data_IF_666816245216
#
_entry.id   IF_666816245216
#
_cell.length_a   1.000
_cell.length_b   1.000
_cell.length_c   1.000
_cell.angle_alpha   90.00
_cell.angle_beta   90.00
_cell.angle_gamma   90.00
#
_symmetry.space_group_name_H-M   'P 1'
#
loop_
_entity.id
_entity.type
_entity.pdbx_description
1 polymer ?
#
# COMPACT_ATOMS: atom_id res chain seq x y z
N UNK A 1 10.18 -5.77 17.23
CA UNK A 1 10.15 -7.20 17.47
C UNK A 1 10.23 -8.03 18.11
N UNK A 2 11.72 -8.00 18.83
CA UNK A 2 12.29 -9.18 19.08
C UNK A 2 11.65 -9.59 20.83
N UNK A 3 10.89 -8.83 21.78
CA UNK A 3 10.22 -9.07 22.65
C UNK A 3 8.89 -9.94 22.77
N UNK A 4 7.70 -9.69 21.72
CA UNK A 4 7.11 -10.43 21.81
C UNK A 4 6.87 -11.55 21.18
N UNK A 5 8.03 -11.90 19.91
CA UNK A 5 8.47 -13.31 19.97
C UNK A 5 9.14 -14.18 20.74
N UNK A 6 10.07 -13.59 21.22
CA UNK A 6 10.24 -14.75 22.70
C UNK A 6 9.38 -14.90 23.93
N UNK A 7 8.37 -14.14 24.08
CA UNK A 7 7.40 -14.50 24.84
C UNK A 7 6.43 -15.78 24.58
N UNK A 8 5.80 -15.24 22.78
CA UNK A 8 5.19 -16.42 21.86
C UNK A 8 6.08 -17.68 22.25
N UNK A 9 7.42 -18.04 21.87
CA UNK A 9 7.88 -18.68 22.38
C UNK A 9 7.87 -19.15 23.53
N UNK A 10 8.22 -18.59 24.58
CA UNK A 10 8.23 -19.55 25.94
C UNK A 10 6.68 -19.89 26.05
N UNK A 11 5.62 -19.82 25.13
CA UNK A 11 4.42 -20.01 25.62
C UNK A 11 4.01 -21.68 24.52
N UNK A 12 4.98 -21.86 23.39
CA UNK A 12 4.73 -23.06 22.54
C UNK A 12 3.86 -22.22 21.22
N UNK A 13 4.26 -21.13 21.05
CA UNK A 13 3.34 -20.61 20.42
C UNK A 13 3.90 -19.43 19.18
N UNK A 14 3.60 -19.71 17.89
CA UNK A 14 4.76 -19.17 16.87
C UNK A 14 3.58 -18.15 16.33
N UNK A 15 4.17 -16.76 15.57
CA UNK A 15 3.88 -15.84 14.84
C UNK A 15 3.01 -16.61 13.73
N UNK A 16 2.10 -16.29 12.76
CA UNK A 16 1.42 -16.33 11.66
C UNK A 16 2.63 -16.03 11.01
N UNK A 17 2.92 -16.50 9.43
CA UNK A 17 4.14 -15.72 8.43
C UNK A 17 3.50 -14.34 7.89
N UNK A 18 4.10 -13.68 7.85
CA UNK A 18 3.79 -12.15 7.14
C UNK A 18 3.37 -12.62 5.67
N UNK A 19 2.24 -11.85 5.46
CA UNK A 19 1.18 -11.79 4.36
C UNK A 19 1.99 -11.02 3.19
N UNK A 20 2.90 -11.67 2.04
CA UNK A 20 3.20 -11.54 1.03
C UNK A 20 2.53 -11.47 0.17
N UNK A 21 2.31 -10.66 -0.92
CA UNK A 21 1.92 -10.95 -2.21
C UNK A 21 2.26 -12.28 -2.61
N UNK A 22 1.11 -12.57 -3.69
CA UNK A 22 1.51 -13.92 -4.60
C UNK A 22 3.37 -13.16 -4.93
N UNK A 23 3.99 -14.35 -5.37
CA UNK A 23 5.21 -14.24 -6.47
C UNK A 23 4.83 -13.58 -7.94
N UNK A 24 4.79 -12.58 -8.50
CA UNK A 24 4.46 -12.98 -10.11
C UNK A 24 3.27 -11.64 -10.01
N UNK A 25 2.44 -10.98 -9.35
CA UNK A 25 1.32 -10.11 -9.09
C UNK A 25 2.00 -8.90 -9.94
N UNK A 26 2.12 -8.50 -11.18
CA UNK A 26 1.99 -7.67 -11.91
C UNK A 26 1.04 -6.60 -12.43
N UNK A 27 -0.33 -6.70 -11.31
CA UNK A 27 -1.34 -5.94 -11.53
C UNK A 27 -1.55 -4.64 -10.99
N UNK A 28 -0.18 -4.08 -10.21
CA UNK A 28 -0.31 -2.94 -9.22
C UNK A 28 -0.71 -1.52 -10.53
N UNK A 29 -0.14 -1.74 -11.32
CA UNK A 29 -1.09 -0.55 -12.15
C UNK A 29 -2.44 -0.23 -12.09
N UNK A 30 -3.36 -1.89 -12.26
CA UNK A 30 -5.01 -1.89 -11.83
C UNK A 30 -5.63 -1.83 -10.47
N UNK A 31 -4.19 -1.50 -9.85
CA UNK A 31 -5.06 -1.65 -8.16
C UNK A 31 -5.11 -0.06 -8.26
N UNK A 32 -4.10 0.58 -8.68
CA UNK A 32 -3.83 1.99 -8.24
C UNK A 32 -5.06 2.96 -9.15
N UNK A 33 -5.17 2.56 -10.64
CA UNK A 33 -6.70 2.63 -10.72
C UNK A 33 -7.73 3.31 -10.13
N UNK A 34 -8.38 2.51 -8.90
CA UNK A 34 -8.76 3.18 -8.12
C UNK A 34 -8.76 4.59 -7.46
N UNK A 35 -7.46 4.87 -6.97
CA UNK A 35 -7.21 5.95 -6.67
C UNK A 35 -7.42 7.28 -7.98
N UNK A 36 -6.55 6.91 -8.65
CA UNK A 36 -6.17 8.00 -9.89
C UNK A 36 -8.40 8.13 -10.49
N UNK A 37 -8.84 7.26 -10.19
CA UNK A 37 -10.43 7.39 -10.65
C UNK A 37 -11.30 8.02 -9.63
N UNK A 38 -10.68 8.04 -8.70
CA UNK A 38 -11.67 8.65 -8.15
C UNK A 38 -11.28 10.36 -7.12
N UNK A 39 -9.85 10.65 -8.02
CA UNK A 39 -9.34 11.87 -8.18
C UNK A 39 -9.93 12.53 -9.31
N UNK A 40 -9.71 11.83 -10.32
CA UNK A 40 -10.17 12.55 -11.49
C UNK A 40 -12.07 12.83 -11.24
N UNK A 41 -12.90 11.74 -10.54
CA UNK A 41 -14.04 12.05 -10.23
C UNK A 41 -13.95 13.30 -9.43
N UNK A 42 -13.44 13.54 -8.69
CA UNK A 42 -13.74 14.89 -7.28
C UNK A 42 -13.08 15.76 -8.01
N UNK A 43 -11.55 15.79 -9.16
CA UNK A 43 -11.55 17.29 -9.05
C UNK A 43 -11.39 17.24 -10.69
N UNK A 44 -11.98 16.60 -11.44
CA UNK A 44 -12.15 16.55 -12.93
C UNK A 44 -10.77 16.62 -13.74
N UNK A 45 -10.60 15.93 -14.66
CA UNK A 45 -9.06 16.02 -15.45
C UNK A 45 -8.62 17.11 -15.44
N UNK A 46 -8.49 18.35 -15.72
CA UNK A 46 -7.80 19.62 -15.37
C UNK A 46 -7.08 19.72 -14.23
N UNK A 47 -7.23 19.17 -13.05
CA UNK A 47 -6.72 19.62 -11.69
C UNK A 47 -6.54 17.86 -10.90
N UNK A 48 -6.92 17.61 -11.41
CA UNK A 48 -7.23 15.67 -11.00
C UNK A 48 -6.27 14.63 -11.86
N UNK A 49 -5.70 15.24 -13.24
CA UNK A 49 -5.17 14.63 -13.68
C UNK A 49 -3.34 14.87 -13.16
N UNK A 50 -2.89 13.66 -13.05
CA UNK A 50 -1.18 13.16 -12.10
C UNK A 50 -0.94 12.46 -13.03
N UNK A 51 0.63 12.23 -12.53
CA UNK A 51 1.88 11.42 -12.77
C UNK A 51 1.87 10.57 -11.64
N UNK A 52 2.27 9.65 -11.90
CA UNK A 52 1.97 8.33 -10.93
C UNK A 52 3.20 7.16 -11.00
N UNK A 53 3.84 6.23 -9.80
CA UNK A 53 3.97 5.18 -10.13
C UNK A 53 2.98 3.92 -9.05
N UNK A 54 3.10 2.81 -9.72
CA UNK A 54 2.58 1.94 -9.03
C UNK A 54 3.17 0.25 -9.20
N UNK A 55 4.08 0.25 -7.81
CA UNK A 55 5.40 -0.19 -7.63
C UNK A 55 4.98 -1.32 -6.85
N UNK A 56 5.77 -3.30 -6.89
CA UNK A 56 4.87 -3.47 -5.91
C UNK A 56 6.10 -4.02 -4.79
N UNK A 57 5.09 -4.01 -3.07
CA UNK A 57 6.17 -4.06 -2.13
C UNK A 57 6.20 -5.26 -1.45
N UNK A 58 7.08 -5.99 -0.86
CA UNK A 58 7.08 -6.91 -0.02
C UNK A 58 6.14 -6.78 1.30
N UNK A 59 5.93 -6.11 1.35
CA UNK A 59 5.00 -5.79 2.78
C UNK A 59 4.78 -4.20 3.03
N UNK A 60 3.83 -4.23 3.69
CA UNK A 60 3.66 -2.67 4.23
C UNK A 60 3.65 -1.99 5.60
N UNK A 61 3.81 -0.97 6.16
CA UNK A 61 3.36 -0.93 7.83
C UNK A 61 1.96 -1.15 7.81
N UNK A 62 1.76 -2.01 9.56
CA UNK A 62 0.03 -2.22 9.67
C UNK A 62 -0.34 -3.07 8.69
N UNK A 63 0.62 -4.19 7.87
CA UNK A 63 0.07 -5.17 6.66
C UNK A 63 -1.44 -4.98 6.35
N UNK A 64 -1.33 -3.28 6.09
CA UNK A 64 -1.96 -2.65 4.96
C UNK A 64 -1.81 -3.15 3.53
N UNK A 65 -3.08 -3.48 2.52
CA UNK A 65 -2.71 -4.01 1.34
C UNK A 65 -1.85 -2.86 0.04
N UNK A 66 -2.46 -1.38 0.58
CA UNK A 66 -2.11 -0.18 -0.33
C UNK A 66 -1.75 0.88 0.44
N UNK A 67 -0.84 1.33 0.04
CA UNK A 67 -0.34 2.88 0.62
C UNK A 67 -0.22 3.73 -0.54
N UNK A 68 -0.60 4.62 -0.49
CA UNK A 68 -0.55 6.32 -1.34
C UNK A 68 0.14 7.36 -0.47
N UNK A 69 1.11 8.06 -1.57
CA UNK A 69 1.69 8.86 -1.06
C UNK A 69 1.48 10.08 -2.65
N UNK A 70 1.07 11.61 -2.45
CA UNK A 70 1.06 12.82 -3.58
C UNK A 70 1.85 14.07 -3.11
N UNK A 71 2.29 14.43 -3.87
CA UNK A 71 2.75 15.46 -4.18
C UNK A 71 1.79 16.44 -4.52
N UNK A 72 1.33 17.24 -4.25
CA UNK A 72 0.01 18.43 -4.76
C UNK A 72 0.56 20.18 -4.55
N UNK A 73 0.41 20.75 -5.85
CA UNK A 73 0.58 21.78 -6.06
C UNK A 73 -0.94 22.64 -5.53
N UNK A 74 -0.41 23.51 -4.75
CA UNK A 74 -1.89 25.04 -4.08
C UNK A 74 -1.51 25.94 -4.36
N UNK A 75 -2.43 27.13 -4.87
CA UNK A 75 -2.54 28.41 -4.55
C UNK A 75 -2.07 28.89 -3.48
N UNK A 76 -1.08 29.74 -2.92
CA UNK A 76 -0.81 30.74 -2.16
C UNK A 76 -1.66 31.66 -0.96
#
# INVERSE_FOLDING_TARGET
>A
MARVEQRLAALGLVLPPTVTPPPGFDKQPAVINGFSDLILELFGSDIGAHARSAVGMAELPFNIPVEIEGEVEFDA
#
